data_IF_251537695737
#
_entry.id   IF_251537695737
#
_cell.length_a   1.000
_cell.length_b   1.000
_cell.length_c   1.000
_cell.angle_alpha   90.00
_cell.angle_beta   90.00
_cell.angle_gamma   90.00
#
_symmetry.space_group_name_H-M   'P 1'
#
loop_
_entity.id
_entity.type
_entity.pdbx_description
1 polymer ?
#
# COMPACT_ATOMS: atom_id res chain seq x y z
N UNK A 1 -25.81 76.69 17.99
CA UNK A 1 -25.87 77.87 16.44
C UNK A 1 -24.48 77.54 15.31
N UNK A 2 -25.07 77.08 14.32
CA UNK A 2 -24.31 77.38 12.72
C UNK A 2 -23.01 76.77 12.83
N UNK A 3 -23.04 75.46 11.69
CA UNK A 3 -22.43 75.42 10.59
C UNK A 3 -20.99 76.20 10.27
N UNK A 4 -20.43 75.62 10.44
CA UNK A 4 -19.12 76.07 9.33
C UNK A 4 -18.99 74.90 8.39
N UNK A 5 -19.48 75.27 7.04
CA UNK A 5 -18.92 74.26 5.65
C UNK A 5 -16.80 74.75 5.49
N UNK A 6 -16.17 73.19 5.08
CA UNK A 6 -15.09 73.72 4.38
C UNK A 6 -15.40 72.41 3.30
N UNK A 7 -14.96 73.36 1.70
CA UNK A 7 -15.39 71.89 0.86
C UNK A 7 -13.84 72.25 0.72
N UNK A 8 -13.35 70.76 0.07
CA UNK A 8 -12.43 70.04 -0.12
C UNK A 8 -12.61 69.62 -1.82
N UNK A 9 -11.76 70.62 -2.23
CA UNK A 9 -11.72 70.59 -3.82
C UNK A 9 -10.68 69.51 -4.23
N UNK A 10 -10.73 68.48 -5.10
CA UNK A 10 -10.28 67.63 -5.72
C UNK A 10 -8.51 67.62 -6.45
N UNK A 11 -8.21 66.57 -5.68
CA UNK A 11 -6.80 66.61 -5.84
C UNK A 11 -6.79 64.75 -6.44
N UNK A 12 -6.56 64.83 -7.75
CA UNK A 12 -6.47 63.44 -8.06
C UNK A 12 -5.35 63.12 -7.92
N UNK A 13 -5.09 61.62 -7.41
CA UNK A 13 -4.02 61.08 -7.45
C UNK A 13 -3.60 59.76 -7.91
N UNK A 14 -2.82 59.80 -8.94
CA UNK A 14 -2.37 58.45 -9.85
C UNK A 14 -2.11 57.47 -9.22
N UNK A 15 -2.95 56.68 -9.51
CA UNK A 15 -2.53 55.42 -9.14
C UNK A 15 -1.40 54.81 -10.03
N UNK A 16 0.16 54.61 -9.72
CA UNK A 16 1.54 54.33 -10.30
C UNK A 16 1.47 52.83 -10.51
N UNK A 17 0.69 51.86 -11.48
CA UNK A 17 1.28 50.87 -11.67
C UNK A 17 3.04 50.06 -11.46
N UNK A 18 3.34 49.60 -10.24
CA UNK A 18 4.53 48.72 -10.21
C UNK A 18 4.36 47.40 -10.37
N UNK A 19 4.81 46.99 -11.49
CA UNK A 19 5.32 45.93 -12.40
C UNK A 19 5.74 45.06 -11.08
N UNK A 20 5.84 43.91 -10.59
CA UNK A 20 6.45 43.08 -9.87
C UNK A 20 7.29 42.02 -10.45
N UNK A 21 8.89 41.82 -10.80
CA UNK A 21 9.24 41.05 -11.63
C UNK A 21 8.91 39.94 -10.78
N UNK A 22 8.83 38.57 -11.25
CA UNK A 22 8.62 37.05 -10.98
C UNK A 22 10.06 36.61 -11.06
N UNK A 23 11.06 36.51 -10.25
CA UNK A 23 12.06 36.15 -10.15
C UNK A 23 11.61 34.03 -10.20
N UNK A 24 12.05 33.66 -11.40
CA UNK A 24 12.53 32.24 -11.68
C UNK A 24 13.42 31.36 -10.46
N UNK A 25 12.21 30.53 -9.63
CA UNK A 25 13.09 29.82 -8.98
C UNK A 25 13.82 28.11 -10.12
N UNK A 26 14.94 28.33 -9.64
CA UNK A 26 15.70 27.43 -10.34
C UNK A 26 15.54 26.07 -9.52
N UNK A 27 14.70 24.71 -10.24
CA UNK A 27 14.52 23.75 -9.24
C UNK A 27 15.92 22.70 -9.80
N UNK A 28 16.54 22.75 -8.17
CA UNK A 28 17.62 21.86 -7.64
C UNK A 28 16.75 20.51 -8.47
N UNK A 29 17.72 19.36 -8.92
CA UNK A 29 17.56 18.03 -9.28
C UNK A 29 17.80 17.30 -8.13
N UNK A 30 16.76 16.89 -7.79
CA UNK A 30 17.13 15.79 -6.72
C UNK A 30 17.24 14.16 -7.04
N UNK A 31 18.27 13.51 -7.27
CA UNK A 31 18.77 12.42 -8.04
C UNK A 31 18.38 11.17 -6.91
N UNK A 32 17.41 10.51 -7.35
CA UNK A 32 16.59 9.43 -6.49
C UNK A 32 17.90 8.39 -7.16
N UNK A 33 17.86 7.53 -6.15
CA UNK A 33 18.80 6.44 -6.03
C UNK A 33 18.04 5.60 -6.54
N UNK A 34 18.47 4.36 -7.40
CA UNK A 34 18.39 2.88 -7.95
C UNK A 34 17.87 2.25 -6.84
N UNK A 35 16.58 1.89 -6.75
CA UNK A 35 16.18 0.54 -5.98
C UNK A 35 15.77 -0.65 -7.29
N UNK A 36 16.62 -1.57 -7.33
CA UNK A 36 16.60 -3.39 -8.10
C UNK A 36 15.04 -3.35 -8.87
N UNK A 37 15.56 -3.58 -9.87
CA UNK A 37 14.16 -4.19 -11.00
C UNK A 37 13.68 -5.78 -10.42
N UNK A 38 12.96 -6.31 -10.16
CA UNK A 38 12.31 -7.77 -9.95
C UNK A 38 11.53 -7.85 -11.24
N UNK A 39 12.47 -8.64 -12.07
CA UNK A 39 11.35 -8.80 -13.29
C UNK A 39 10.36 -9.81 -13.51
N UNK A 40 9.21 -9.31 -13.59
CA UNK A 40 8.59 -10.05 -14.28
C UNK A 40 8.03 -9.61 -15.79
N UNK A 41 8.59 -10.07 -16.91
CA UNK A 41 7.92 -9.94 -18.00
C UNK A 41 6.68 -10.62 -18.63
N UNK A 42 5.42 -10.18 -18.22
CA UNK A 42 4.26 -10.63 -18.48
C UNK A 42 4.38 -9.94 -20.28
N UNK A 43 4.92 -10.77 -21.32
CA UNK A 43 4.62 -10.13 -22.71
C UNK A 43 3.08 -10.59 -23.40
N UNK A 44 1.58 -10.01 -23.22
CA UNK A 44 1.08 -9.97 -24.08
C UNK A 44 1.26 -9.28 -25.02
N UNK A 45 1.75 -10.00 -26.20
CA UNK A 45 1.35 -9.79 -27.46
C UNK A 45 0.08 -9.79 -27.98
N UNK A 46 -1.08 -8.95 -27.96
CA UNK A 46 -2.33 -8.87 -28.89
C UNK A 46 -1.93 -9.51 -30.34
N UNK A 47 -1.92 -11.03 -30.58
CA UNK A 47 -2.35 -10.97 -32.19
C UNK A 47 -3.31 -11.19 -32.72
N UNK A 48 -4.31 -9.96 -32.61
CA UNK A 48 -5.61 -10.39 -32.53
C UNK A 48 -5.53 -10.18 -34.48
N UNK A 49 -5.90 -11.97 -34.75
CA UNK A 49 -5.68 -12.90 -36.22
C UNK A 49 -6.24 -11.90 -36.59
N UNK A 50 -6.35 -10.98 -37.78
CA UNK A 50 -7.60 -10.62 -39.02
C UNK A 50 -8.33 -11.87 -39.28
N UNK A 51 -9.11 -11.98 -38.80
CA UNK A 51 -10.23 -13.25 -39.42
C UNK A 51 -10.93 -12.01 -40.72
N UNK A 52 -10.61 -12.40 -41.82
CA UNK A 52 -10.91 -12.16 -42.82
C UNK A 52 -11.95 -13.37 -43.40
N UNK A 53 -13.08 -12.90 -42.97
CA UNK A 53 -14.13 -13.75 -43.38
C UNK A 53 -14.71 -13.54 -44.91
N UNK A 54 -13.59 -13.68 -45.42
CA UNK A 54 -14.12 -13.31 -47.10
C UNK A 54 -15.28 -14.47 -47.34
N UNK A 55 -16.72 -14.05 -46.66
CA UNK A 55 -18.40 -14.55 -47.60
C UNK A 55 -18.33 -13.84 -49.22
N UNK A 56 -17.94 -14.62 -49.94
CA UNK A 56 -18.18 -14.64 -51.24
C UNK A 56 -19.81 -15.46 -51.34
N UNK A 57 -21.00 -14.57 -51.06
CA UNK A 57 -22.51 -14.98 -51.08
C UNK A 57 -22.57 -14.51 -52.87
N UNK A 58 -22.44 -15.63 -53.75
CA UNK A 58 -22.65 -15.27 -54.91
C UNK A 58 -24.57 -15.73 -54.79
N UNK A 59 -25.29 -14.79 -54.90
CA UNK A 59 -26.61 -15.55 -54.59
C UNK A 59 -27.26 -15.28 -56.61
N UNK A 60 -26.84 -15.94 -57.11
CA UNK A 60 -27.48 -16.19 -58.85
C UNK A 60 -28.80 -16.69 -58.26
N UNK A 61 -29.86 -15.64 -58.73
CA UNK A 61 -31.25 -15.82 -58.33
C UNK A 61 -31.72 -16.65 -60.32
N UNK A 62 -31.66 -17.66 -60.53
CA UNK A 62 -32.27 -18.63 -61.49
C UNK A 62 -33.31 -17.55 -62.07
N UNK A 63 -33.56 -16.66 -63.03
CA UNK A 63 -35.05 -16.79 -63.59
C UNK A 63 -35.19 -17.18 -64.76
N UNK A 64 -35.96 -18.97 -64.42
CA UNK A 64 -37.16 -19.31 -65.28
C UNK A 64 -37.76 -18.93 -67.19
N UNK A 65 -37.68 -20.12 -67.15
CA UNK A 65 -38.28 -20.62 -68.09
C UNK A 65 -38.11 -19.52 -69.19
N UNK A 66 -37.85 -20.40 -70.75
CA UNK A 66 -38.57 -20.07 -72.24
C UNK A 66 -39.11 -20.98 -72.51
N UNK A 67 -40.72 -20.66 -72.54
CA UNK A 67 -41.35 -22.05 -73.36
C UNK A 67 -41.19 -21.58 -74.51
N UNK A 68 -40.22 -22.46 -75.14
CA UNK A 68 -40.36 -22.09 -76.51
C UNK A 68 -41.75 -22.91 -77.20
N UNK A 69 -42.35 -22.52 -77.60
CA UNK A 69 -43.69 -22.62 -78.49
C UNK A 69 -43.47 -23.31 -79.95
N UNK A 70 -44.00 -24.53 -79.92
CA UNK A 70 -43.93 -25.50 -81.05
C UNK A 70 -44.10 -24.94 -82.59
N UNK A 71 -43.32 -24.51 -83.17
CA UNK A 71 -44.42 -24.25 -84.67
C UNK A 71 -45.02 -25.51 -85.26
N UNK A 72 -46.08 -25.24 -85.04
CA UNK A 72 -46.93 -26.53 -85.74
C UNK A 72 -47.00 -25.58 -87.12
N UNK A 73 -46.37 -26.10 -88.17
CA UNK A 73 -46.20 -25.89 -89.74
C UNK A 73 -46.37 -27.62 -90.37
N UNK A 74 -47.04 -27.17 -91.47
CA UNK A 74 -47.00 -28.26 -92.80
C UNK A 74 -48.30 -29.66 -92.02
N UNK A 75 -49.23 -29.83 -92.27
CA UNK A 75 -50.58 -30.76 -92.49
C UNK A 75 -51.21 -30.03 -93.79
N UNK A 76 -51.37 -30.37 -95.14
CA UNK A 76 -52.31 -30.69 -95.75
C UNK A 76 -51.27 -30.59 -97.45
N UNK A 77 -51.26 -31.82 -97.81
CA UNK A 77 -52.46 -31.74 -99.13
C UNK A 77 -51.93 -32.99 -99.78
N UNK A 78 -52.84 -33.52 -100.17
CA UNK A 78 -52.98 -35.20 -101.06
C UNK A 78 -53.86 -36.01 -101.02
N UNK A 79 -55.01 -35.22 -101.08
CA UNK A 79 -56.78 -36.03 -101.29
C UNK A 79 -57.12 -35.49 -102.34
N UNK A 80 -57.67 -36.19 -103.26
CA UNK A 80 -58.35 -36.15 -104.20
C UNK A 80 -58.35 -35.52 -105.51
N UNK A 81 -57.82 -35.61 -106.49
CA UNK A 81 -58.27 -35.39 -108.34
C UNK A 81 -58.66 -36.83 -109.07
N UNK A 82 -59.79 -37.27 -109.26
CA UNK A 82 -60.44 -38.32 -110.12
C UNK A 82 -61.52 -38.34 -110.60
N UNK A 83 -62.00 -37.32 -110.63
CA UNK A 83 -63.54 -37.25 -111.44
C UNK A 83 -63.56 -36.32 -112.53
N UNK A 84 -63.28 -37.37 -113.67
CA UNK A 84 -63.66 -36.19 -115.03
C UNK A 84 -65.27 -36.46 -115.83
N UNK A 85 -65.99 -35.53 -115.87
CA UNK A 85 -66.78 -34.88 -116.72
C UNK A 85 -67.93 -35.47 -117.38
N UNK A 86 -68.30 -35.16 -116.98
CA UNK A 86 -69.87 -35.29 -118.21
C UNK A 86 -70.01 -34.00 -118.88
N UNK A 87 -69.09 -33.76 -120.08
CA UNK A 87 -69.66 -32.97 -120.81
C UNK A 87 -70.81 -33.54 -121.81
N UNK A 88 -72.03 -33.35 -121.48
CA UNK A 88 -72.95 -32.55 -122.56
C UNK A 88 -74.12 -32.15 -122.32
N UNK A 89 -74.42 -31.28 -121.28
CA UNK A 89 -75.69 -30.68 -120.98
C UNK A 89 -75.37 -29.29 -120.93
N UNK A 90 -74.04 -28.94 -121.01
CA UNK A 90 -73.60 -27.59 -120.37
C UNK A 90 -73.86 -26.57 -121.17
N UNK A 91 -73.77 -26.87 -122.88
CA UNK A 91 -73.84 -25.32 -123.98
C UNK A 91 -75.05 -25.18 -124.06
N UNK A 92 -76.22 -25.31 -123.76
CA UNK A 92 -77.58 -24.67 -124.26
C UNK A 92 -78.34 -23.99 -123.02
N UNK A 93 -77.25 -23.95 -122.00
CA UNK A 93 -77.28 -22.88 -120.59
C UNK A 93 -76.64 -21.37 -121.00
N UNK A 94 -75.74 -21.52 -121.71
CA UNK A 94 -74.52 -20.32 -121.46
C UNK A 94 -74.75 -19.05 -121.20
N UNK A 95 -76.29 -18.93 -122.11
CA UNK A 95 -76.29 -17.19 -121.97
C UNK A 95 -76.94 -16.71 -121.03
N UNK A 96 -77.76 -17.65 -120.64
CA UNK A 96 -78.50 -17.19 -119.52
C UNK A 96 -77.88 -17.50 -118.04
N UNK A 97 -77.62 -18.49 -118.25
CA UNK A 97 -76.11 -19.10 -117.17
C UNK A 97 -75.20 -17.82 -116.67
N UNK A 98 -74.64 -17.55 -117.93
CA UNK A 98 -73.68 -16.37 -117.67
C UNK A 98 -74.23 -14.83 -116.94
N UNK A 99 -75.36 -14.19 -117.71
CA UNK A 99 -75.81 -12.90 -116.85
C UNK A 99 -76.35 -13.31 -115.44
N UNK A 100 -76.91 -14.47 -114.85
CA UNK A 100 -76.89 -15.14 -113.70
C UNK A 100 -75.88 -15.42 -113.00
N UNK A 101 -74.82 -15.60 -113.49
CA UNK A 101 -73.36 -15.92 -113.11
C UNK A 101 -72.75 -14.54 -112.71
N UNK A 102 -73.15 -13.48 -113.79
CA UNK A 102 -72.05 -12.26 -113.62
C UNK A 102 -73.04 -11.62 -112.51
N UNK A 103 -73.98 -11.59 -112.51
CA UNK A 103 -75.03 -10.44 -111.29
C UNK A 103 -74.34 -11.45 -109.66
N UNK A 104 -74.46 -12.98 -109.91
CA UNK A 104 -74.11 -13.32 -108.65
C UNK A 104 -72.17 -13.35 -108.26
N UNK A 105 -71.45 -12.90 -109.38
CA UNK A 105 -69.92 -13.00 -109.14
C UNK A 105 -69.82 -11.13 -109.01
N UNK A 106 -70.53 -10.22 -109.41
CA UNK A 106 -70.66 -9.08 -108.71
C UNK A 106 -71.26 -8.91 -106.90
N UNK A 107 -72.12 -9.41 -106.50
CA UNK A 107 -72.41 -9.29 -105.82
C UNK A 107 -71.42 -10.26 -104.40
N UNK A 108 -70.88 -11.21 -105.36
CA UNK A 108 -69.46 -11.79 -104.49
C UNK A 108 -68.78 -10.83 -104.28
N UNK A 109 -68.15 -9.99 -105.23
CA UNK A 109 -66.76 -9.43 -105.16
C UNK A 109 -67.21 -8.04 -104.53
N UNK A 110 -68.79 -7.89 -103.96
CA UNK A 110 -69.13 -6.26 -103.92
C UNK A 110 -68.81 -6.95 -101.91
N UNK A 111 -69.44 -8.45 -101.66
CA UNK A 111 -69.15 -9.25 -100.61
C UNK A 111 -67.32 -8.56 -99.93
N UNK A 112 -66.57 -9.38 -100.92
CA UNK A 112 -65.30 -9.65 -100.81
C UNK A 112 -64.33 -8.13 -100.69
N UNK A 113 -64.99 -7.00 -101.59
CA UNK A 113 -64.35 -5.75 -100.58
C UNK A 113 -64.98 -5.29 -100.02
N UNK A 114 -65.90 -5.64 -99.12
CA UNK A 114 -66.61 -5.00 -97.88
C UNK A 114 -65.78 -6.21 -96.87
N UNK A 115 -65.82 -7.48 -97.29
CA UNK A 115 -64.56 -8.27 -96.04
C UNK A 115 -63.40 -7.76 -96.08
N UNK A 116 -62.29 -7.26 -96.93
CA UNK A 116 -61.54 -6.99 -97.24
C UNK A 116 -61.15 -5.62 -96.54
N UNK A 117 -61.97 -4.66 -96.50
CA UNK A 117 -62.08 -3.30 -95.89
C UNK A 117 -62.69 -3.77 -94.29
N UNK A 118 -63.48 -4.07 -94.15
CA UNK A 118 -63.39 -4.80 -93.18
C UNK A 118 -62.20 -5.23 -92.14
N UNK A 119 -61.26 -6.02 -93.00
CA UNK A 119 -60.19 -6.79 -92.42
C UNK A 119 -59.34 -5.80 -92.51
N UNK A 120 -59.00 -4.93 -93.08
CA UNK A 120 -57.94 -3.83 -92.85
C UNK A 120 -58.31 -3.07 -91.90
N UNK A 121 -60.14 -2.77 -91.67
CA UNK A 121 -60.05 -1.65 -90.48
C UNK A 121 -59.86 -2.64 -89.37
N UNK A 122 -60.12 -3.64 -89.01
CA UNK A 122 -59.57 -4.31 -87.78
C UNK A 122 -58.18 -4.52 -87.26
N UNK A 123 -57.24 -4.65 -88.30
CA UNK A 123 -55.57 -4.48 -88.25
C UNK A 123 -55.33 -3.21 -87.98
N UNK A 124 -56.35 -2.25 -88.36
CA UNK A 124 -55.54 -0.83 -88.04
C UNK A 124 -56.20 -0.92 -86.39
N UNK A 125 -57.44 -1.35 -86.43
CA UNK A 125 -58.05 -0.98 -84.89
C UNK A 125 -57.26 -1.75 -83.70
N UNK A 126 -56.50 -2.90 -84.55
CA UNK A 126 -55.53 -3.59 -83.61
C UNK A 126 -54.60 -3.31 -83.23
N UNK A 127 -53.52 -3.10 -84.36
CA UNK A 127 -52.48 -2.10 -84.14
C UNK A 127 -52.47 -0.50 -83.47
N UNK A 128 -53.72 -0.12 -83.35
CA UNK A 128 -53.88 1.27 -82.12
C UNK A 128 -53.77 0.26 -81.44
N UNK A 129 -54.93 -0.43 -81.05
CA UNK A 129 -54.92 -1.25 -79.59
C UNK A 129 -53.53 -1.52 -78.66
N UNK A 130 -52.88 -2.41 -79.65
CA UNK A 130 -51.41 -3.07 -79.15
C UNK A 130 -50.35 -1.67 -78.80
N UNK A 131 -50.75 -0.41 -79.67
CA UNK A 131 -49.76 0.75 -79.19
C UNK A 131 -50.61 1.63 -78.32
N UNK A 132 -51.92 1.52 -78.00
CA UNK A 132 -52.06 2.18 -76.93
C UNK A 132 -51.94 0.90 -75.49
N UNK A 133 -51.85 -0.10 -75.40
CA UNK A 133 -51.61 -0.88 -74.20
C UNK A 133 -49.95 -0.78 -74.38
N UNK A 134 -49.37 -1.01 -75.37
CA UNK A 134 -47.69 -0.40 -74.95
C UNK A 134 -47.42 0.77 -74.18
N UNK A 135 -48.47 1.96 -74.46
CA UNK A 135 -48.16 3.27 -74.46
C UNK A 135 -48.13 2.95 -72.44
N UNK A 136 -49.48 2.65 -72.19
CA UNK A 136 -49.89 2.09 -70.74
C UNK A 136 -48.94 1.53 -69.89
N UNK A 137 -48.66 0.29 -70.91
CA UNK A 137 -47.36 -0.66 -69.80
C UNK A 137 -46.02 0.35 -69.53
N UNK A 138 -45.72 0.95 -70.75
CA UNK A 138 -44.44 2.11 -70.02
C UNK A 138 -45.10 3.32 -69.39
N UNK A 139 -46.48 3.46 -69.39
CA UNK A 139 -46.66 4.76 -68.24
C UNK A 139 -46.74 4.02 -66.80
N UNK A 140 -46.99 2.89 -66.59
CA UNK A 140 -47.18 1.91 -65.84
C UNK A 140 -45.84 1.32 -64.81
N UNK A 141 -44.98 1.22 -65.83
CA UNK A 141 -42.95 1.07 -65.76
C UNK A 141 -42.51 2.58 -64.71
N UNK A 142 -42.79 3.43 -65.59
CA UNK A 142 -42.31 4.58 -65.56
C UNK A 142 -42.87 5.89 -63.69
N UNK A 143 -43.98 5.06 -63.55
CA UNK A 143 -44.66 5.75 -62.43
C UNK A 143 -43.80 4.29 -61.18
N UNK A 144 -43.69 3.22 -61.73
CA UNK A 144 -43.20 2.20 -60.78
C UNK A 144 -41.59 2.49 -60.09
N UNK A 145 -41.18 3.27 -61.39
CA UNK A 145 -39.82 3.37 -61.02
C UNK A 145 -39.82 4.51 -60.41
N UNK A 146 -40.76 5.54 -60.49
CA UNK A 146 -40.71 7.00 -59.42
C UNK A 146 -40.95 6.58 -57.82
N UNK A 147 -42.43 5.76 -58.10
CA UNK A 147 -42.62 5.27 -56.71
C UNK A 147 -41.40 4.70 -55.76
N UNK A 148 -40.49 3.78 -56.41
CA UNK A 148 -39.42 3.28 -55.73
C UNK A 148 -38.47 4.42 -55.77
N UNK A 149 -38.35 5.46 -56.28
CA UNK A 149 -37.19 6.09 -56.06
C UNK A 149 -38.03 7.14 -55.22
N UNK A 150 -39.43 7.48 -54.65
CA UNK A 150 -39.54 7.95 -53.83
C UNK A 150 -39.67 7.20 -52.69
N UNK A 151 -39.89 5.82 -52.41
CA UNK A 151 -39.55 5.13 -51.58
C UNK A 151 -38.19 5.22 -50.94
N UNK A 152 -37.17 4.82 -51.81
CA UNK A 152 -36.18 5.12 -51.77
C UNK A 152 -35.60 6.17 -51.08
N UNK A 153 -35.71 7.67 -51.38
CA UNK A 153 -35.74 8.84 -50.97
C UNK A 153 -36.19 8.66 -49.43
N UNK A 154 -37.53 8.46 -49.11
CA UNK A 154 -38.01 8.34 -47.99
C UNK A 154 -37.33 7.39 -46.58
N UNK A 155 -37.04 6.40 -47.11
CA UNK A 155 -36.38 5.58 -46.16
C UNK A 155 -34.80 6.26 -46.11
N UNK A 156 -34.31 7.14 -47.19
CA UNK A 156 -33.07 7.36 -46.95
C UNK A 156 -33.20 8.80 -45.87
N UNK A 157 -34.49 9.51 -46.18
CA UNK A 157 -34.63 10.56 -45.29
C UNK A 157 -35.20 10.26 -43.57
N UNK A 158 -35.95 8.94 -43.64
CA UNK A 158 -36.01 8.19 -42.53
C UNK A 158 -34.76 8.37 -41.38
N UNK A 159 -33.89 7.27 -42.12
CA UNK A 159 -32.71 6.82 -41.51
C UNK A 159 -31.54 8.16 -41.28
N UNK A 160 -31.45 9.16 -41.42
CA UNK A 160 -30.93 10.60 -41.52
C UNK A 160 -31.80 10.97 -40.46
N UNK A 161 -33.17 11.36 -40.12
CA UNK A 161 -33.79 11.98 -39.09
C UNK A 161 -33.84 11.16 -37.75
N UNK A 162 -33.71 9.73 -37.76
CA UNK A 162 -33.40 8.73 -37.09
C UNK A 162 -31.84 9.07 -36.18
N UNK A 163 -30.85 9.10 -37.11
CA UNK A 163 -29.43 9.22 -36.96
C UNK A 163 -29.15 10.67 -36.33
N UNK A 164 -29.98 11.34 -37.07
CA UNK A 164 -30.27 13.04 -36.31
C UNK A 164 -30.68 12.74 -34.62
N UNK A 165 -31.52 12.38 -34.33
CA UNK A 165 -32.19 12.43 -32.85
C UNK A 165 -31.31 10.94 -32.23
N UNK A 166 -30.64 9.93 -32.47
CA UNK A 166 -29.88 9.44 -31.62
C UNK A 166 -28.54 10.08 -31.46
N UNK A 167 -28.04 11.02 -32.45
CA UNK A 167 -26.49 12.32 -31.75
C UNK A 167 -27.14 13.00 -30.88
N UNK A 168 -28.45 13.46 -31.15
CA UNK A 168 -28.92 14.75 -30.48
C UNK A 168 -29.16 14.04 -28.81
N UNK A 169 -29.74 12.76 -28.70
CA UNK A 169 -30.02 12.19 -27.54
C UNK A 169 -28.36 11.86 -26.74
N UNK A 170 -27.38 11.08 -27.91
CA UNK A 170 -26.29 11.59 -27.23
C UNK A 170 -25.18 12.45 -26.63
N UNK A 171 -25.54 13.65 -27.30
CA UNK A 171 -25.24 15.00 -27.13
C UNK A 171 -25.89 15.02 -25.80
N UNK A 172 -27.02 15.32 -25.68
CA UNK A 172 -28.05 15.54 -24.40
C UNK A 172 -27.22 14.48 -22.65
N UNK A 173 -27.16 13.18 -23.05
CA UNK A 173 -26.52 12.56 -22.31
C UNK A 173 -25.03 12.76 -21.66
N UNK A 174 -24.24 13.18 -22.45
CA UNK A 174 -22.88 13.28 -22.88
C UNK A 174 -22.79 14.89 -21.94
N UNK A 175 -23.59 15.97 -22.36
CA UNK A 175 -24.24 17.28 -21.38
C UNK A 175 -24.31 16.89 -20.08
N UNK A 176 -25.65 15.91 -19.65
CA UNK A 176 -26.07 15.92 -18.52
C UNK A 176 -24.34 15.11 -17.50
N UNK A 177 -23.55 14.20 -18.16
CA UNK A 177 -22.24 13.24 -17.78
C UNK A 177 -21.49 14.16 -17.67
N UNK A 178 -21.16 15.28 -18.29
CA UNK A 178 -19.99 16.29 -18.18
C UNK A 178 -20.99 17.39 -16.87
N UNK A 179 -22.11 17.73 -16.80
CA UNK A 179 -22.87 18.32 -15.76
C UNK A 179 -22.58 17.84 -14.56
N UNK A 180 -22.71 16.57 -14.51
CA UNK A 180 -22.38 15.79 -12.96
C UNK A 180 -21.17 15.84 -12.69
N UNK A 181 -20.20 15.28 -13.30
CA UNK A 181 -18.64 15.12 -13.14
C UNK A 181 -18.75 16.61 -12.86
N UNK A 182 -18.70 17.78 -13.42
CA UNK A 182 -18.37 19.31 -12.39
C UNK A 182 -19.12 19.56 -11.05
N UNK A 183 -20.60 18.87 -10.84
CA UNK A 183 -20.79 19.28 -9.73
C UNK A 183 -19.91 17.74 -8.84
N UNK A 184 -19.19 16.98 -8.94
CA UNK A 184 -19.04 15.84 -7.95
C UNK A 184 -17.62 16.39 -7.93
N UNK A 185 -16.93 17.18 -8.86
CA UNK A 185 -15.38 17.44 -8.31
C UNK A 185 -15.81 18.85 -8.13
N UNK A 186 -17.03 19.37 -8.34
CA UNK A 186 -16.86 20.81 -6.78
C UNK A 186 -16.96 19.95 -5.56
N UNK A 187 -17.50 18.91 -4.91
CA UNK A 187 -18.22 17.84 -4.20
C UNK A 187 -16.90 17.82 -3.11
N UNK A 188 -16.04 17.09 -4.28
CA UNK A 188 -15.14 16.74 -4.08
C UNK A 188 -13.83 17.89 -3.27
N UNK A 189 -14.17 19.02 -3.63
CA UNK A 189 -13.19 20.36 -3.37
C UNK A 189 -14.09 20.73 -1.83
N UNK A 190 -15.20 20.73 -1.66
CA UNK A 190 -16.00 21.01 -0.62
C UNK A 190 -14.96 20.09 0.50
N UNK A 191 -15.40 18.75 0.39
CA UNK A 191 -14.66 17.77 1.40
C UNK A 191 -13.57 17.81 1.64
N UNK A 192 -12.40 18.47 0.47
CA UNK A 192 -11.04 18.30 0.75
C UNK A 192 -11.13 19.38 1.82
N UNK A 193 -11.52 20.57 1.54
CA UNK A 193 -11.85 22.13 2.21
C UNK A 193 -12.20 21.60 3.78
N UNK A 194 -13.20 21.25 3.29
CA UNK A 194 -13.60 20.41 5.39
C UNK A 194 -12.72 19.99 6.20
N UNK A 195 -12.29 18.87 5.64
CA UNK A 195 -11.16 17.99 6.43
C UNK A 195 -10.11 18.81 6.91
N UNK A 196 -9.67 19.82 5.82
CA UNK A 196 -8.24 20.63 6.08
C UNK A 196 -8.50 21.67 7.11
N UNK A 197 -10.27 22.03 7.04
CA UNK A 197 -10.44 22.74 8.33
C UNK A 197 -11.13 22.16 9.56
N UNK A 198 -11.50 21.00 9.62
CA UNK A 198 -11.30 20.49 10.71
C UNK A 198 -9.94 19.90 11.29
N UNK A 199 -8.82 19.68 10.64
CA UNK A 199 -7.63 19.62 10.84
C UNK A 199 -7.11 20.61 11.49
N UNK A 200 -7.48 21.78 10.92
CA UNK A 200 -7.22 23.04 11.38
C UNK A 200 -7.35 23.43 12.96
N UNK A 201 -8.61 23.47 12.70
CA UNK A 201 -9.50 23.81 14.22
C UNK A 201 -9.30 22.50 15.11
N UNK A 202 -8.66 21.24 14.61
CA UNK A 202 -8.41 20.15 15.94
C UNK A 202 -6.50 20.95 16.31
N UNK A 203 -6.09 21.24 15.14
CA UNK A 203 -4.48 21.64 15.71
C UNK A 203 -4.62 22.59 16.78
N UNK A 204 -5.31 23.62 15.83
CA UNK A 204 -6.05 24.92 17.30
C UNK A 204 -6.19 24.33 18.88
N UNK A 205 -7.29 23.88 18.93
CA UNK A 205 -7.58 22.96 19.85
C UNK A 205 -6.54 22.04 20.83
N UNK A 206 -6.18 21.49 19.98
CA UNK A 206 -4.72 20.62 20.75
C UNK A 206 -3.60 21.76 21.51
N UNK A 207 -3.41 23.02 20.53
CA UNK A 207 -2.81 23.99 20.79
C UNK A 207 -2.73 24.76 21.90
N UNK A 208 -4.33 25.21 22.09
CA UNK A 208 -5.03 25.83 23.62
C UNK A 208 -4.78 25.47 24.59
N UNK A 209 -5.07 23.58 24.93
CA UNK A 209 -4.77 22.57 25.81
C UNK A 209 -3.25 22.75 26.02
N UNK A 210 -2.34 22.03 25.40
CA UNK A 210 -1.23 22.60 25.53
C UNK A 210 -0.64 24.08 26.16
N UNK A 211 -1.39 24.92 25.90
CA UNK A 211 -0.44 26.56 26.32
C UNK A 211 -1.07 26.62 27.84
N UNK A 212 -1.89 25.70 27.90
CA UNK A 212 -2.99 25.33 29.63
C UNK A 212 -2.12 24.81 30.35
N UNK A 213 -1.23 23.49 29.48
CA UNK A 213 -0.54 23.11 30.85
C UNK A 213 1.18 23.55 30.71
N UNK A 214 1.26 24.51 30.36
CA UNK A 214 2.76 25.24 30.29
C UNK A 214 3.21 25.64 31.87
N UNK A 215 1.65 26.11 32.37
CA UNK A 215 1.96 26.50 33.81
C UNK A 215 2.24 25.40 34.67
N UNK A 216 1.50 24.35 34.20
CA UNK A 216 1.73 22.84 35.24
C UNK A 216 3.14 22.24 34.97
N UNK A 217 3.64 22.61 33.64
CA UNK A 217 4.81 21.86 32.99
C UNK A 217 5.80 22.58 33.96
N UNK A 218 5.78 23.66 33.63
CA UNK A 218 6.33 24.50 34.67
C UNK A 218 6.43 24.63 36.07
N UNK A 219 5.75 24.08 36.94
CA UNK A 219 5.06 23.56 37.99
C UNK A 219 6.23 22.48 38.77
N UNK A 220 5.87 21.02 37.76
CA UNK A 220 6.55 20.16 37.50
C UNK A 220 8.03 20.18 37.41
N UNK A 221 8.53 21.45 36.96
CA UNK A 221 9.74 21.29 36.20
C UNK A 221 10.61 21.87 37.81
N UNK A 222 10.07 22.54 38.65
CA UNK A 222 10.26 23.16 39.54
C UNK A 222 10.27 22.30 40.96
N UNK A 223 9.28 21.09 40.67
CA UNK A 223 9.23 20.17 42.38
C UNK A 223 10.46 18.80 41.40
N UNK A 224 10.30 18.77 40.09
CA UNK A 224 11.82 17.78 39.70
C UNK A 224 12.87 18.41 39.87
N UNK A 225 13.42 20.04 39.82
CA UNK A 225 14.61 20.76 40.21
C UNK A 225 15.12 19.90 41.69
N UNK A 226 13.68 20.70 42.30
CA UNK A 226 13.85 20.79 43.98
C UNK A 226 14.33 18.72 44.16
N UNK A 227 13.65 17.72 43.87
CA UNK A 227 13.70 16.63 43.93
C UNK A 227 15.22 15.89 43.53
N UNK A 228 15.63 17.02 42.67
CA UNK A 228 16.95 16.28 42.41
C UNK A 228 18.25 17.21 43.37
N UNK A 229 17.80 18.14 43.40
CA UNK A 229 19.00 18.82 44.44
C UNK A 229 19.29 17.99 45.98
N UNK A 230 17.60 17.60 46.40
CA UNK A 230 17.60 16.79 47.77
C UNK A 230 18.34 15.37 47.11
N UNK A 231 18.26 14.52 46.04
CA UNK A 231 19.13 13.57 45.78
C UNK A 231 20.37 13.87 45.44
N UNK A 232 20.54 14.88 44.64
CA UNK A 232 22.12 15.29 44.96
C UNK A 232 22.83 15.13 46.42
N UNK A 233 22.52 16.15 46.98
CA UNK A 233 22.57 16.02 48.50
C UNK A 233 22.63 14.66 48.97
N UNK A 234 21.80 13.95 49.25
CA UNK A 234 21.61 12.70 49.71
C UNK A 234 22.91 11.61 49.39
N UNK A 235 23.07 11.53 48.02
CA UNK A 235 24.59 11.27 47.42
C UNK A 235 25.89 11.96 48.09
N UNK A 236 25.72 12.95 48.15
CA UNK A 236 27.02 13.80 48.93
C UNK A 236 27.00 12.96 50.24
N UNK A 237 25.85 13.13 50.87
CA UNK A 237 26.24 12.66 52.56
C UNK A 237 26.60 11.00 52.35
N UNK A 238 26.17 10.02 51.72
CA UNK A 238 26.40 9.17 51.86
C UNK A 238 27.64 8.67 51.35
N UNK A 239 28.39 9.52 49.92
CA UNK A 239 29.86 9.18 49.70
C UNK A 239 30.21 9.94 51.00
N UNK A 240 30.30 11.04 51.84
CA UNK A 240 30.94 11.38 53.01
C UNK A 240 30.97 10.73 53.95
N UNK A 241 30.11 10.13 54.37
CA UNK A 241 29.67 8.54 55.41
C UNK A 241 30.56 7.73 54.93
N UNK A 242 30.87 7.05 53.71
CA UNK A 242 32.03 6.14 53.54
C UNK A 242 33.87 6.79 53.73
N UNK A 243 33.84 8.08 53.94
CA UNK A 243 34.54 8.76 54.26
C UNK A 243 35.45 9.18 52.39
N UNK A 244 35.18 9.23 51.95
CA UNK A 244 35.98 9.30 50.84
C UNK A 244 35.80 10.89 50.28
N UNK A 245 37.20 11.36 50.22
CA UNK A 245 37.32 12.87 50.01
C UNK A 245 36.78 13.44 48.91
N UNK A 246 35.53 14.22 48.84
CA UNK A 246 34.57 15.53 47.93
C UNK A 246 34.84 16.23 47.23
N UNK A 247 35.48 16.79 46.17
CA UNK A 247 36.06 18.15 46.02
C UNK A 247 34.61 18.73 45.65
N UNK A 248 34.84 19.87 46.21
CA UNK A 248 33.72 21.30 45.94
C UNK A 248 33.47 21.21 44.24
N UNK A 249 32.51 20.81 43.94
CA UNK A 249 32.75 21.22 42.06
C UNK A 249 32.37 19.66 41.31
N UNK A 250 32.81 18.24 42.47
CA UNK A 250 32.41 16.87 41.86
C UNK A 250 30.87 16.79 41.36
N UNK A 251 30.68 16.63 39.80
CA UNK A 251 29.48 16.34 39.61
C UNK A 251 28.63 14.55 40.36
N UNK A 252 27.42 14.90 39.91
CA UNK A 252 26.80 13.95 40.67
C UNK A 252 27.58 12.18 39.86
N UNK A 253 27.77 12.46 38.87
CA UNK A 253 28.52 10.74 38.06
C UNK A 253 29.63 10.74 38.57
N UNK A 254 30.76 11.71 38.80
CA UNK A 254 31.76 11.45 39.81
C UNK A 254 31.48 10.59 41.00
N UNK A 255 30.50 11.69 41.96
CA UNK A 255 30.52 10.67 43.20
C UNK A 255 29.69 9.46 43.12
N UNK A 256 29.19 9.13 42.39
CA UNK A 256 28.71 7.57 41.94
C UNK A 256 29.48 6.77 41.50
N UNK A 257 30.36 7.28 40.79
CA UNK A 257 31.80 6.28 40.43
C UNK A 257 32.53 6.28 41.70
N UNK A 258 32.65 7.33 42.26
CA UNK A 258 33.46 7.04 43.72
C UNK A 258 32.96 5.88 44.48
N UNK A 259 31.73 6.34 44.77
CA UNK A 259 31.01 4.79 45.47
C UNK A 259 30.95 3.65 45.09
N UNK A 260 30.75 3.67 44.01
CA UNK A 260 31.40 2.31 43.36
C UNK A 260 32.67 1.65 43.77
N UNK A 261 33.37 2.51 42.97
CA UNK A 261 34.85 2.07 42.96
C UNK A 261 35.05 1.75 44.71
N UNK A 262 34.88 2.94 45.80
CA UNK A 262 35.23 2.54 47.17
C UNK A 262 34.19 0.75 47.43
N UNK A 263 32.99 0.67 46.96
CA UNK A 263 32.18 -1.04 47.46
C UNK A 263 32.98 -1.82 46.38
N UNK A 264 33.94 -1.49 45.38
CA UNK A 264 34.61 -2.57 44.53
C UNK A 264 35.85 -2.96 45.49
N UNK A 265 36.38 -2.04 45.87
CA UNK A 265 37.30 -2.00 46.89
C UNK A 265 37.20 -3.07 48.14
N UNK A 266 36.69 -2.25 48.36
CA UNK A 266 36.31 -3.02 49.99
C UNK A 266 35.86 -4.46 49.71
N UNK A 267 35.11 -5.11 48.75
CA UNK A 267 34.98 -6.47 48.24
C UNK A 267 35.76 -6.94 47.77
N UNK A 268 36.93 -6.37 47.10
CA UNK A 268 38.73 -7.32 47.71
C UNK A 268 39.43 -7.47 48.57
N UNK A 269 38.95 -6.44 49.79
CA UNK A 269 39.51 -6.72 50.93
C UNK A 269 38.93 -7.99 51.19
N UNK A 270 37.04 -7.48 51.54
CA UNK A 270 36.83 -8.91 52.30
C UNK A 270 37.24 -10.06 51.56
N UNK A 271 36.90 -10.55 50.25
CA UNK A 271 37.28 -11.23 49.15
C UNK A 271 38.72 -12.32 49.99
N UNK A 272 39.45 -11.44 50.25
CA UNK A 272 40.82 -11.55 50.52
C UNK A 272 41.24 -12.17 51.70
N UNK A 273 40.30 -11.59 53.03
CA UNK A 273 40.34 -12.20 54.34
C UNK A 273 39.54 -13.13 53.97
N UNK A 274 38.39 -13.75 53.30
CA UNK A 274 37.47 -14.87 53.11
C UNK A 274 38.14 -16.13 53.32
N UNK A 275 39.53 -16.02 53.44
CA UNK A 275 40.14 -17.09 52.46
C UNK A 275 40.89 -17.29 54.28
N UNK A 276 41.44 -16.61 54.62
CA UNK A 276 42.16 -16.45 56.27
C UNK A 276 41.22 -16.68 57.38
N UNK A 277 40.14 -16.07 57.05
CA UNK A 277 38.85 -16.17 57.98
C UNK A 277 38.28 -17.53 57.98
N UNK A 278 38.24 -18.52 57.19
CA UNK A 278 37.66 -20.02 56.92
C UNK A 278 38.40 -20.87 57.43
N UNK A 279 39.72 -20.96 57.30
CA UNK A 279 40.91 -21.60 57.70
C UNK A 279 40.81 -21.27 59.01
N UNK A 280 41.30 -19.47 59.74
CA UNK A 280 40.93 -19.29 61.20
C UNK A 280 39.65 -19.85 61.97
N UNK A 281 38.52 -20.13 61.04
CA UNK A 281 37.23 -20.47 61.93
C UNK A 281 37.81 -22.37 61.94
N UNK A 282 37.80 -22.71 60.91
CA UNK A 282 38.39 -24.02 60.90
C UNK A 282 39.67 -24.54 61.96
N UNK A 283 40.56 -23.56 61.95
CA UNK A 283 41.65 -23.57 63.11
C UNK A 283 41.09 -23.48 64.46
N UNK A 284 39.90 -23.04 64.87
CA UNK A 284 39.33 -22.77 65.97
C UNK A 284 38.64 -23.86 66.64
N UNK A 285 38.03 -24.19 65.62
CA UNK A 285 37.24 -25.67 65.70
C UNK A 285 37.88 -27.26 65.74
N UNK A 286 38.78 -27.02 64.87
CA UNK A 286 40.00 -28.33 65.48
C UNK A 286 40.93 -28.30 66.62
N UNK A 287 41.13 -27.08 67.14
CA UNK A 287 42.07 -26.66 68.54
C UNK A 287 40.56 -27.43 69.50
N UNK A 288 39.30 -26.47 70.04
CA UNK A 288 38.53 -26.78 70.27
C UNK A 288 38.51 -28.30 70.48
N UNK A 289 37.92 -28.98 69.49
CA UNK A 289 37.70 -30.33 69.68
C UNK A 289 39.16 -31.23 69.86
N UNK A 290 40.03 -31.39 69.94
CA UNK A 290 41.23 -31.71 70.33
C UNK A 290 42.09 -31.20 71.43
N UNK A 291 42.07 -29.71 71.56
CA UNK A 291 42.94 -29.41 72.86
C UNK A 291 42.17 -29.14 74.18
N UNK A 292 41.23 -28.20 74.17
CA UNK A 292 40.11 -27.48 74.83
C UNK A 292 39.47 -28.80 75.62
N UNK A 293 39.50 -28.70 76.85
CA UNK A 293 38.76 -29.90 77.89
C UNK A 293 37.61 -29.17 77.92
N UNK A 294 36.13 -29.92 78.71
CA UNK A 294 34.52 -29.64 78.63
C UNK A 294 34.48 -28.22 79.57
N UNK A 295 35.25 -28.14 80.47
CA UNK A 295 35.57 -27.02 81.74
C UNK A 295 35.73 -25.78 81.62
N UNK A 296 36.65 -25.78 79.57
CA UNK A 296 37.41 -24.64 79.41
C UNK A 296 36.70 -23.71 78.56
N UNK A 297 36.90 -22.56 78.37
CA UNK A 297 36.11 -21.78 77.76
C UNK A 297 36.41 -21.78 76.41
N UNK A 298 35.61 -21.53 74.87
CA UNK A 298 36.04 -22.22 73.89
C UNK A 298 36.57 -21.09 72.93
N UNK A 299 37.78 -21.08 72.35
CA UNK A 299 38.16 -20.36 71.10
C UNK A 299 37.23 -19.93 69.66
N UNK A 300 37.03 -18.43 69.77
CA UNK A 300 36.04 -18.61 69.20
C UNK A 300 37.03 -17.17 68.04
N UNK A 301 36.72 -17.24 66.69
CA UNK A 301 37.17 -17.13 65.40
C UNK A 301 35.85 -15.61 65.10
N UNK A 302 36.18 -14.68 65.69
CA UNK A 302 34.93 -13.46 65.36
C UNK A 302 35.22 -12.85 64.03
N UNK A 303 34.55 -12.67 63.07
CA UNK A 303 34.57 -11.63 62.19
C UNK A 303 34.14 -10.29 62.17
N UNK A 304 35.42 -9.44 62.00
CA UNK A 304 34.56 -8.10 61.68
C UNK A 304 35.32 -7.46 60.91
N UNK A 305 35.33 -8.53 59.41
CA UNK A 305 36.28 -7.96 58.00
C UNK A 305 34.97 -7.08 57.35
N UNK A 306 33.43 -7.17 57.46
CA UNK A 306 32.89 -6.07 56.97
C UNK A 306 33.22 -4.57 57.37
N UNK A 307 33.20 -4.39 58.57
CA UNK A 307 32.87 -3.26 59.39
C UNK A 307 34.50 -2.77 59.60
N UNK A 308 35.57 -3.36 60.36
CA UNK A 308 36.93 -3.09 60.11
C UNK A 308 37.69 -3.37 58.95
N UNK A 309 37.24 -4.69 58.60
CA UNK A 309 38.32 -5.25 57.70
C UNK A 309 39.35 -6.24 58.80
N UNK A 310 39.09 -6.72 59.81
CA UNK A 310 39.94 -7.00 60.94
C UNK A 310 39.31 -8.88 61.25
N UNK A 311 40.02 -9.51 61.74
CA UNK A 311 39.14 -10.91 62.10
C UNK A 311 40.42 -11.29 63.22
N UNK A 312 39.68 -11.54 64.20
CA UNK A 312 40.79 -11.70 65.80
C UNK A 312 39.69 -13.25 66.36
N UNK A 313 41.07 -13.88 66.99
CA UNK A 313 40.95 -15.08 67.82
C UNK A 313 40.68 -14.81 68.97
N UNK A 314 40.15 -15.09 69.98
CA UNK A 314 39.95 -14.74 71.60
C UNK A 314 38.97 -16.33 72.26
N UNK A 315 39.32 -16.08 73.41
CA UNK A 315 38.74 -16.89 74.73
C UNK A 315 37.04 -16.17 74.34
N UNK A 316 36.20 -17.60 74.60
CA UNK A 316 34.64 -16.99 74.74
C UNK A 316 34.24 -16.01 76.09
N UNK A 317 34.92 -16.25 76.49
CA UNK A 317 35.11 -15.69 78.05
C UNK A 317 35.51 -13.92 78.24
N UNK A 318 36.41 -13.68 77.56
CA UNK A 318 37.31 -12.82 77.32
C UNK A 318 36.74 -11.50 77.13
N UNK A 319 37.03 -10.46 77.15
CA UNK A 319 36.36 -8.98 76.65
C UNK A 319 36.96 -8.81 75.26
N UNK A 320 36.41 -7.52 74.51
CA UNK A 320 36.67 -7.66 73.14
C UNK A 320 37.95 -7.50 72.91
N UNK A 321 38.87 -6.57 74.08
CA UNK A 321 39.88 -5.65 73.40
C UNK A 321 41.47 -7.27 73.86
N UNK A 322 40.92 -8.30 74.98
CA UNK A 322 41.74 -9.38 75.01
C UNK A 322 41.59 -10.57 74.17
N UNK A 323 42.33 -10.69 72.70
CA UNK A 323 42.30 -11.34 71.39
C UNK A 323 43.84 -11.79 71.55
N UNK A 324 44.18 -13.08 70.78
CA UNK A 324 44.88 -13.63 71.01
C UNK A 324 46.07 -13.73 69.72
N UNK A 325 45.06 -13.80 68.71
CA UNK A 325 45.98 -13.20 67.28
C UNK A 325 44.14 -11.88 66.40
N UNK A 326 45.31 -11.43 66.11
CA UNK A 326 44.78 -10.61 65.07
C UNK A 326 44.93 -10.82 63.66
N UNK A 327 44.09 -10.48 62.99
CA UNK A 327 44.49 -11.05 61.26
C UNK A 327 43.86 -9.29 60.69
N UNK A 328 44.94 -8.61 60.14
CA UNK A 328 44.28 -7.42 59.52
C UNK A 328 44.98 -7.42 57.79
N UNK A 329 44.41 -6.95 56.87
CA UNK A 329 45.28 -6.72 55.69
C UNK A 329 46.28 -5.08 55.87
N UNK A 330 47.10 -5.13 55.06
CA UNK A 330 48.05 -3.61 55.29
C UNK A 330 47.62 -3.00 54.44
N UNK A 331 48.00 -1.46 55.38
CA UNK A 331 46.80 -0.44 54.48
C UNK A 331 45.97 -0.70 53.44
N UNK A 332 44.71 -1.88 54.21
CA UNK A 332 43.58 -1.36 53.30
C UNK A 332 43.40 -1.79 51.71
N UNK A 333 45.04 -2.83 51.72
CA UNK A 333 45.12 -2.87 49.96
C UNK A 333 45.46 -4.42 50.16
N UNK A 334 44.41 -4.55 49.51
CA UNK A 334 44.32 -6.75 48.68
C UNK A 334 46.06 -6.80 47.97
N UNK A 335 47.25 -6.18 47.28
CA UNK A 335 47.79 -6.55 46.98
C UNK A 335 49.07 -6.35 48.56
N UNK A 336 49.21 -5.25 49.34
CA UNK A 336 50.17 -5.45 50.68
C UNK A 336 50.19 -6.67 51.46
N UNK A 337 49.30 -7.75 52.12
CA UNK A 337 49.61 -9.14 52.42
C UNK A 337 48.67 -8.43 53.40
N UNK A 338 48.40 -9.52 54.07
CA UNK A 338 48.02 -10.01 55.44
C UNK A 338 49.04 -10.13 56.68
N UNK A 339 48.80 -9.59 58.01
CA UNK A 339 49.18 -8.88 58.71
C UNK A 339 48.67 -10.20 60.08
N UNK A 340 49.47 -10.88 60.71
CA UNK A 340 48.90 -11.51 61.89
C UNK A 340 49.85 -11.25 63.03
N UNK A 341 48.86 -9.67 63.83
CA UNK A 341 49.84 -9.80 65.24
C UNK A 341 49.42 -11.33 66.32
N UNK A 342 50.49 -11.53 66.84
CA UNK A 342 50.30 -12.61 67.65
C UNK A 342 50.70 -11.98 69.17
N UNK A 343 49.70 -11.95 70.09
CA UNK A 343 49.64 -12.03 71.46
C UNK A 343 49.65 -13.60 72.73
N UNK A 344 50.29 -14.26 71.78
CA UNK A 344 49.98 -15.40 72.87
C UNK A 344 51.00 -15.28 73.66
N UNK A 345 52.18 -14.95 72.82
CA UNK A 345 53.52 -14.99 74.46
C UNK A 345 53.38 -13.77 75.14
N UNK A 346 53.43 -13.65 76.88
CA UNK A 346 52.98 -11.95 77.78
C UNK A 346 54.38 -11.68 77.30
N UNK A 347 55.34 -11.85 76.89
CA UNK A 347 56.28 -11.57 76.79
C UNK A 347 56.99 -9.97 75.44
N UNK A 348 56.29 -10.80 74.65
CA UNK A 348 56.58 -10.43 73.20
C UNK A 348 55.43 -10.05 71.85
N UNK A 349 55.07 -9.35 71.77
CA UNK A 349 53.78 -9.31 70.99
C UNK A 349 54.68 -9.27 69.32
N UNK A 350 54.61 -10.41 68.96
CA UNK A 350 54.94 -10.69 67.10
C UNK A 350 54.28 -10.49 65.93
N UNK A 351 54.54 -9.86 65.11
CA UNK A 351 53.40 -9.43 63.82
C UNK A 351 54.54 -9.99 62.86
N UNK A 352 53.86 -10.78 61.66
CA UNK A 352 54.28 -11.54 60.75
C UNK A 352 53.29 -11.10 59.67
N UNK A 353 54.38 -10.77 58.41
CA UNK A 353 53.59 -10.74 57.25
C UNK A 353 53.38 -11.49 56.09
N UNK A 354 51.99 -11.94 55.18
CA UNK A 354 52.00 -13.32 54.69
C UNK A 354 51.66 -12.56 53.37
N UNK A 355 51.41 -12.77 52.16
CA UNK A 355 51.62 -13.14 51.10
C UNK A 355 50.11 -13.41 51.02
N UNK A 356 48.79 -12.76 50.09
CA UNK A 356 47.07 -13.16 50.33
C UNK A 356 47.94 -14.69 49.65
N UNK A 357 48.14 -15.25 49.11
CA UNK A 357 48.01 -16.45 48.56
C UNK A 357 48.68 -17.55 49.51
N UNK A 358 49.66 -17.36 50.63
CA UNK A 358 50.58 -17.78 51.80
C UNK A 358 49.25 -18.51 53.23
N UNK A 359 48.50 -18.94 52.99
CA UNK A 359 47.28 -19.01 53.23
C UNK A 359 47.55 -20.31 54.73
N UNK A 360 47.94 -21.45 53.77
CA UNK A 360 48.62 -22.11 54.64
C UNK A 360 49.73 -22.14 55.61
N UNK A 361 50.64 -21.29 55.12
CA UNK A 361 51.50 -21.14 56.29
C UNK A 361 51.30 -20.20 57.07
N UNK A 362 50.86 -19.39 56.84
CA UNK A 362 50.05 -18.39 58.01
C UNK A 362 49.33 -19.43 58.62
N UNK A 363 48.01 -20.15 58.40
CA UNK A 363 47.59 -21.18 59.09
C UNK A 363 48.98 -21.71 60.31
N UNK A 364 49.71 -22.69 59.13
CA UNK A 364 50.64 -23.22 60.49
C UNK A 364 51.06 -22.57 61.33
N UNK A 365 51.97 -21.68 61.17
CA UNK A 365 51.96 -20.78 62.34
C UNK A 365 50.99 -20.66 63.09
N UNK A 366 49.76 -19.86 63.05
CA UNK A 366 48.90 -20.00 63.83
C UNK A 366 48.58 -20.83 65.04
N UNK A 367 48.44 -22.55 63.83
CA UNK A 367 48.40 -23.66 64.58
C UNK A 367 49.39 -23.42 66.03
N UNK A 368 50.81 -23.58 65.43
CA UNK A 368 51.78 -23.41 66.17
C UNK A 368 51.93 -22.90 67.28
N UNK A 369 51.63 -21.45 67.34
CA UNK A 369 52.01 -20.44 68.60
C UNK A 369 50.87 -21.26 69.43
N UNK A 370 49.48 -20.88 69.37
CA UNK A 370 48.31 -21.91 69.87
C UNK A 370 48.68 -22.87 70.66
N UNK A 371 49.32 -23.93 70.05
CA UNK A 371 49.48 -25.03 70.61
C UNK A 371 50.33 -25.00 71.19
N UNK A 372 51.64 -24.16 71.43
CA UNK A 372 53.00 -23.54 72.15
C UNK A 372 52.11 -23.08 73.34
N UNK A 373 51.34 -22.09 73.07
CA UNK A 373 50.25 -21.33 74.32
C UNK A 373 49.71 -21.86 75.27
N UNK A 374 48.80 -23.24 74.58
CA UNK A 374 48.07 -24.08 75.35
C UNK A 374 49.71 -25.28 76.61
N UNK A 375 50.28 -25.77 75.78
CA UNK A 375 51.25 -26.43 76.24
C UNK A 375 52.20 -25.87 77.74
N UNK A 376 52.41 -24.24 77.22
CA UNK A 376 52.92 -23.56 78.65
C UNK A 376 51.64 -23.58 79.64
N UNK A 377 50.50 -23.48 79.40
CA UNK A 377 49.19 -23.42 80.39
C UNK A 377 49.06 -24.65 81.11
N UNK A 378 49.28 -25.64 80.54
CA UNK A 378 48.86 -26.91 80.48
C UNK A 378 50.26 -27.51 81.90
N UNK A 379 51.25 -27.35 81.27
CA UNK A 379 52.56 -27.52 82.19
C UNK A 379 52.64 -26.37 83.97
N UNK A 380 52.26 -24.92 83.39
CA UNK A 380 52.05 -24.31 84.56
C UNK A 380 50.71 -24.82 85.64
N UNK A 381 49.74 -25.57 84.97
CA UNK A 381 48.97 -26.07 86.39
C UNK A 381 49.43 -27.60 86.81
N UNK A 382 50.50 -28.20 85.79
CA UNK A 382 51.53 -29.52 86.17
C UNK A 382 52.11 -29.48 87.10
N UNK A 383 52.72 -28.39 87.34
CA UNK A 383 53.41 -28.18 88.48
C UNK A 383 52.60 -27.12 89.42
#
# INVERSE_FOLDING_TARGET
MKSFKKNFSNKKIKLNKKKKKTKKLQRKKIQLSKKKKINKRIKLKNKIKKNKAKNKAKNKIKKNYFYKILPLTKIKDGLINKFNVKIFVLKLFDPIIGKYNDYLKKKKNEKIKKIEEDRKEKEKQLKVEEQLKAQFKEKELKDEIKIARERERDIKNFLRKEQAEIRREHAERQRKFLAQLKLEKQIERFQIREIKELENLEKISLKEQRDDYVGLQARIQKLKDKYRAIRDEKIRERVEALGVQIKEGDDRDVLLKKEKEYRIERHKIENCLESFYRSSASLCFQINKRYITKHQSILRCIDRRFETGEIFIKWDDSSEDDWLLLLYIKNNSPKDGVIIEDKTNPEKNVSHEFKTNEIFRANDLMVDQIVKMLERERTKKAS
#
